data_IF_676055540927
#
_entry.id   IF_676055540927
#
_cell.length_a   1.000
_cell.length_b   1.000
_cell.length_c   1.000
_cell.angle_alpha   90.00
_cell.angle_beta   90.00
_cell.angle_gamma   90.00
#
_symmetry.space_group_name_H-M   'P 1'
#
loop_
_entity.id
_entity.type
_entity.pdbx_description
1 polymer ?
#
# COMPACT_ATOMS: atom_id res chain seq x y z
N UNK A 1 -6.10 15.51 31.29
CA UNK A 1 -6.88 16.16 30.14
C UNK A 1 -6.16 14.90 29.70
N UNK A 2 -7.66 14.02 28.33
CA UNK A 2 -7.19 12.80 27.68
C UNK A 2 -6.12 13.32 26.81
N UNK A 3 -4.59 12.08 26.75
CA UNK A 3 -3.90 11.71 26.09
C UNK A 3 -4.32 12.04 24.44
N UNK A 4 -3.60 12.77 23.27
CA UNK A 4 -3.87 12.68 21.97
C UNK A 4 -2.86 11.31 21.59
N UNK A 5 -3.82 10.41 20.71
CA UNK A 5 -3.38 9.40 20.14
C UNK A 5 -3.47 9.32 18.97
N UNK A 6 -2.74 9.14 18.22
CA UNK A 6 -2.86 8.20 16.76
C UNK A 6 -2.11 7.33 16.48
N UNK A 7 -3.15 6.83 15.31
CA UNK A 7 -2.80 5.36 14.73
C UNK A 7 -1.95 5.71 13.25
N UNK A 8 -1.30 4.99 13.10
CA UNK A 8 -0.41 5.04 11.23
C UNK A 8 -0.44 4.12 10.81
N UNK A 9 -0.95 4.07 9.60
CA UNK A 9 -0.81 3.02 8.69
C UNK A 9 0.16 3.11 7.61
N UNK A 10 1.29 3.37 7.69
CA UNK A 10 2.61 3.70 6.69
C UNK A 10 2.37 2.54 5.66
N UNK A 11 1.74 2.54 4.65
CA UNK A 11 1.84 1.96 3.43
C UNK A 11 2.40 2.46 2.50
N UNK A 12 2.56 1.38 1.78
CA UNK A 12 3.46 1.25 0.00
C UNK A 12 2.89 1.93 -0.54
N UNK A 13 1.96 2.51 -1.26
CA UNK A 13 1.27 3.52 -1.73
C UNK A 13 0.53 4.95 -0.84
N UNK A 14 -0.22 4.30 0.15
CA UNK A 14 -0.74 5.56 0.96
C UNK A 14 -0.79 5.55 1.98
N UNK A 15 -0.38 6.62 3.21
CA UNK A 15 -0.19 6.50 4.30
C UNK A 15 -1.74 7.28 4.62
N UNK A 16 -2.30 6.14 5.61
CA UNK A 16 -3.23 7.11 6.94
C UNK A 16 -2.80 6.99 8.91
N UNK A 17 -3.86 8.05 8.51
CA UNK A 17 -3.01 8.70 9.86
C UNK A 17 -4.82 9.09 10.39
N UNK A 18 -4.62 8.17 11.49
CA UNK A 18 -5.68 8.17 13.11
C UNK A 18 -5.77 9.04 14.15
N UNK A 19 -6.28 10.24 14.29
CA UNK A 19 -6.83 11.28 15.23
C UNK A 19 -7.90 10.48 16.11
N UNK A 20 -7.28 9.96 17.16
CA UNK A 20 -8.67 9.24 17.86
C UNK A 20 -9.37 10.55 19.03
N UNK A 21 -9.09 11.80 19.14
CA UNK A 21 -9.57 12.62 20.09
C UNK A 21 -10.67 13.16 18.69
N UNK A 22 -10.09 13.53 17.60
CA UNK A 22 -11.17 13.82 16.22
C UNK A 22 -12.02 13.11 16.22
N UNK A 23 -11.67 11.92 16.43
CA UNK A 23 -12.59 10.28 15.87
C UNK A 23 -12.08 10.57 14.13
N UNK A 24 -11.04 11.07 13.53
CA UNK A 24 -11.04 11.42 12.17
C UNK A 24 -9.82 10.56 11.31
N UNK A 25 -10.05 9.74 9.87
CA UNK A 25 -8.80 9.35 9.46
C UNK A 25 -8.51 10.60 7.88
N UNK A 26 -7.67 10.82 8.03
CA UNK A 26 -6.95 11.32 6.78
C UNK A 26 -5.62 10.49 6.06
N UNK A 27 -5.43 10.99 4.87
CA UNK A 27 -4.78 10.08 4.17
C UNK A 27 -3.93 10.64 3.05
N UNK A 28 -2.70 10.13 2.89
CA UNK A 28 -1.88 10.77 1.53
C UNK A 28 -1.54 9.80 0.75
N UNK A 29 -1.04 9.81 -0.64
CA UNK A 29 -0.07 9.47 -1.28
C UNK A 29 1.20 9.42 -0.77
N UNK A 30 1.88 8.13 -0.59
CA UNK A 30 3.37 7.89 -0.10
C UNK A 30 4.10 8.21 -1.09
N UNK A 31 4.65 9.45 -1.34
CA UNK A 31 5.36 9.63 -2.52
C UNK A 31 6.04 11.52 -2.21
N UNK A 32 7.12 11.54 -3.01
CA UNK A 32 7.84 12.98 -2.63
C UNK A 32 8.30 13.20 -4.32
N UNK A 33 7.99 14.11 -4.83
CA UNK A 33 8.50 14.95 -6.04
C UNK A 33 9.53 15.71 -5.11
N UNK A 34 10.92 15.21 -6.26
CA UNK A 34 12.28 16.24 -5.53
C UNK A 34 12.95 16.71 -6.70
N UNK A 35 12.99 18.39 -6.66
CA UNK A 35 13.73 18.51 -8.34
C UNK A 35 15.07 18.89 -7.97
N UNK A 36 15.81 18.86 -8.81
CA UNK A 36 17.33 19.06 -8.96
C UNK A 36 17.65 18.14 -8.63
N UNK A 37 17.23 16.81 -7.54
CA UNK A 37 17.74 15.20 -6.81
C UNK A 37 18.02 16.30 -5.40
N UNK A 38 17.66 17.43 -5.04
CA UNK A 38 18.48 18.42 -3.79
C UNK A 38 17.03 18.68 -3.10
N UNK A 39 15.98 19.35 -3.65
CA UNK A 39 15.24 19.86 -3.04
C UNK A 39 13.84 19.30 -2.95
N UNK A 40 13.65 18.97 -2.12
CA UNK A 40 11.69 18.30 -1.78
C UNK A 40 11.03 19.58 -2.75
N UNK A 41 10.17 18.97 -3.56
CA UNK A 41 9.45 20.48 -4.26
C UNK A 41 7.64 20.21 -3.89
N UNK A 42 7.58 18.74 -3.80
CA UNK A 42 5.94 18.70 -3.33
C UNK A 42 6.28 16.82 -2.21
N UNK A 43 5.31 16.95 -2.02
CA UNK A 43 4.80 15.40 -1.01
C UNK A 43 2.81 15.39 -1.47
N UNK A 44 3.06 14.05 -0.98
CA UNK A 44 1.60 13.56 -1.56
C UNK A 44 1.11 13.17 -2.09
N UNK A 45 -0.39 13.84 -2.87
CA UNK A 45 -1.18 13.84 -3.61
C UNK A 45 -0.34 14.47 -5.01
N UNK A 46 -0.37 15.95 -3.95
CA UNK A 46 0.44 16.93 -5.03
C UNK A 46 1.73 16.13 -6.03
N UNK A 47 2.14 15.73 -4.97
CA UNK A 47 3.65 14.97 -5.99
C UNK A 47 3.22 13.49 -6.72
N UNK A 48 2.08 13.22 -6.34
CA UNK A 48 1.37 12.24 -7.64
C UNK A 48 0.50 12.23 -8.27
N UNK A 49 0.19 13.54 -7.94
CA UNK A 49 -0.12 13.94 -9.55
C UNK A 49 1.01 14.65 -10.76
N UNK A 50 2.08 14.34 -10.29
CA UNK A 50 3.23 14.54 -11.43
C UNK A 50 3.46 13.83 -11.44
N UNK A 51 3.33 12.79 -11.14
CA UNK A 51 4.16 11.12 -11.42
C UNK A 51 3.47 10.82 -12.91
N UNK A 52 5.11 10.43 -13.47
CA UNK A 52 5.19 10.28 -14.81
C UNK A 52 4.72 11.45 -16.25
N UNK A 53 4.81 12.73 -15.32
CA UNK A 53 4.10 14.00 -16.49
C UNK A 53 5.31 14.93 -15.73
N UNK A 54 5.80 14.75 -14.64
CA UNK A 54 7.18 15.75 -14.37
C UNK A 54 8.01 16.14 -15.50
N UNK A 55 8.73 16.98 -15.34
CA UNK A 55 9.77 17.70 -16.35
C UNK A 55 10.82 17.07 -15.59
N UNK A 56 11.90 16.94 -16.83
CA UNK A 56 13.40 16.37 -16.26
C UNK A 56 13.55 16.61 -14.99
N UNK A 57 13.72 17.83 -14.72
CA UNK A 57 14.55 18.20 -13.12
C UNK A 57 13.87 18.04 -11.85
N UNK A 58 12.68 16.72 -12.58
CA UNK A 58 11.50 16.51 -11.18
C UNK A 58 11.57 15.39 -11.22
N UNK A 59 12.04 14.67 -9.90
CA UNK A 59 11.84 13.34 -9.55
C UNK A 59 11.53 12.68 -8.63
N UNK A 60 10.24 11.46 -9.31
CA UNK A 60 9.11 11.23 -7.99
C UNK A 60 10.01 9.92 -7.59
N UNK A 61 9.74 10.32 -6.04
CA UNK A 61 10.46 8.72 -5.22
C UNK A 61 9.30 8.41 -4.10
N UNK A 62 9.44 7.22 -3.93
CA UNK A 62 8.10 6.47 -3.36
C UNK A 62 9.16 5.93 -2.33
N UNK A 63 9.15 6.44 -0.85
CA UNK A 63 9.68 6.14 0.02
C UNK A 63 9.99 4.65 0.65
N UNK A 64 8.87 3.81 0.63
CA UNK A 64 8.21 2.94 1.06
C UNK A 64 8.06 1.96 -0.75
N UNK A 65 8.99 0.71 -0.30
CA UNK A 65 8.48 -0.51 -1.21
C UNK A 65 8.49 -2.30 -0.36
N UNK A 66 7.67 -2.36 -1.39
CA UNK A 66 6.86 -3.80 -0.76
C UNK A 66 6.69 -3.57 0.62
N UNK A 67 5.89 -2.74 1.30
CA UNK A 67 5.78 -2.86 2.84
C UNK A 67 6.71 -2.38 3.87
N UNK A 68 8.11 -2.17 2.77
CA UNK A 68 9.27 -1.41 4.10
C UNK A 68 9.55 0.10 3.93
N UNK A 69 10.28 0.76 4.72
CA UNK A 69 10.77 1.84 4.38
C UNK A 69 12.44 1.70 3.77
N UNK A 70 12.15 2.14 2.27
CA UNK A 70 13.10 2.03 1.12
C UNK A 70 14.16 2.95 1.28
N UNK A 71 13.58 4.30 1.76
CA UNK A 71 14.41 5.47 2.04
C UNK A 71 14.16 6.30 2.77
N UNK A 72 14.90 6.00 3.81
CA UNK A 72 14.29 6.85 5.62
C UNK A 72 13.93 8.13 5.74
N UNK A 73 15.29 8.85 5.44
CA UNK A 73 15.16 10.37 5.24
C UNK A 73 14.12 11.49 4.16
N UNK A 74 13.43 10.55 3.24
CA UNK A 74 12.33 11.08 2.33
C UNK A 74 11.16 10.82 3.45
N UNK A 75 11.10 9.09 4.06
CA UNK A 75 9.63 8.89 4.81
C UNK A 75 9.55 9.71 5.37
N UNK A 76 10.82 10.20 6.73
CA UNK A 76 10.67 11.18 7.89
C UNK A 76 9.98 12.63 7.47
N UNK A 77 10.59 12.92 5.95
CA UNK A 77 10.32 14.37 5.78
C UNK A 77 8.98 14.46 5.25
N UNK A 78 8.42 13.46 4.60
CA UNK A 78 6.78 13.10 4.19
C UNK A 78 5.91 12.95 5.41
N UNK A 79 6.47 11.89 6.57
CA UNK A 79 5.33 12.12 7.54
C UNK A 79 5.34 13.51 8.45
N UNK A 80 6.77 14.00 8.62
CA UNK A 80 6.91 15.32 8.91
C UNK A 80 5.90 16.33 8.50
N UNK A 81 5.55 16.20 7.25
CA UNK A 81 5.33 17.59 6.61
C UNK A 81 3.43 16.74 6.68
N UNK A 82 2.77 16.05 6.46
CA UNK A 82 1.53 15.14 6.76
C UNK A 82 1.50 15.61 8.44
N UNK A 83 2.38 15.32 9.23
CA UNK A 83 1.80 16.17 10.47
C UNK A 83 1.99 17.39 10.89
N UNK A 84 2.42 18.32 10.11
CA UNK A 84 2.44 19.54 10.02
C UNK A 84 0.97 20.40 9.82
N UNK A 85 0.68 20.35 8.20
CA UNK A 85 -0.54 20.41 7.90
C UNK A 85 -1.80 20.20 8.62
N UNK A 86 -1.97 19.07 9.62
CA UNK A 86 -2.67 19.18 10.55
C UNK A 86 -2.91 20.11 12.11
N UNK A 87 -2.62 21.17 12.00
CA UNK A 87 -2.20 22.32 13.01
C UNK A 87 -2.62 21.47 14.72
N UNK A 88 -3.42 20.85 14.47
CA UNK A 88 -3.23 19.73 15.94
C UNK A 88 -2.41 19.19 16.62
N UNK A 89 -1.01 19.33 16.06
CA UNK A 89 -0.19 18.72 16.72
C UNK A 89 0.37 19.01 17.84
N UNK A 90 0.05 18.19 18.65
CA UNK A 90 0.24 18.17 20.09
C UNK A 90 1.70 17.86 20.37
N UNK A 91 2.74 18.13 20.65
CA UNK A 91 3.77 17.64 21.05
C UNK A 91 3.60 17.00 22.40
N UNK A 92 4.17 15.34 22.32
CA UNK A 92 4.00 14.37 23.10
C UNK A 92 2.84 13.80 23.05
N UNK A 93 2.36 13.44 21.82
CA UNK A 93 1.30 12.52 21.74
C UNK A 93 1.77 11.21 21.91
N UNK A 94 0.75 9.95 21.90
CA UNK A 94 1.24 8.46 21.80
C UNK A 94 0.89 8.18 20.50
N UNK A 95 1.92 7.35 19.84
CA UNK A 95 1.45 6.68 18.36
C UNK A 95 1.25 5.36 18.79
N UNK A 96 0.82 4.73 17.67
CA UNK A 96 0.57 3.23 17.85
C UNK A 96 1.14 2.98 15.77
N UNK A 97 1.53 2.23 15.59
CA UNK A 97 2.47 2.04 14.15
C UNK A 97 1.71 0.47 14.07
N UNK A 98 0.96 0.34 12.64
CA UNK A 98 1.27 -0.92 11.86
C UNK A 98 2.10 -1.18 11.18
N UNK A 99 2.48 -2.28 11.26
CA UNK A 99 3.73 -2.74 10.43
C UNK A 99 3.81 -4.18 10.38
N UNK A 100 3.48 -4.37 9.08
CA UNK A 100 3.71 -5.22 8.43
C UNK A 100 4.42 -6.87 9.60
N UNK A 101 3.71 -8.14 9.59
CA UNK A 101 3.86 -9.17 10.55
C UNK A 101 5.22 -9.56 10.51
N UNK A 102 5.63 -10.23 8.84
CA UNK A 102 6.56 -10.87 8.38
C UNK A 102 7.85 -9.49 8.19
N UNK A 103 8.01 -9.15 8.94
CA UNK A 103 9.52 -7.74 8.75
C UNK A 103 10.47 -8.18 9.99
N UNK A 104 12.13 -7.92 9.50
CA UNK A 104 12.97 -8.07 10.17
C UNK A 104 12.85 -7.09 11.33
N UNK A 105 13.43 -7.73 12.79
CA UNK A 105 13.47 -6.72 13.53
C UNK A 105 14.03 -4.97 13.21
N UNK A 106 15.27 -5.22 12.00
CA UNK A 106 15.75 -3.81 11.84
C UNK A 106 14.98 -3.40 11.08
N UNK A 107 13.67 -3.84 10.43
CA UNK A 107 12.79 -3.11 9.73
C UNK A 107 11.67 -2.87 10.74
N UNK A 108 11.16 -3.04 12.08
CA UNK A 108 10.20 -2.95 12.74
C UNK A 108 10.98 -1.41 13.55
N UNK A 109 12.72 -1.36 14.13
CA UNK A 109 12.92 -0.53 14.79
C UNK A 109 12.94 0.77 13.55
N UNK A 110 13.03 0.53 12.36
CA UNK A 110 13.28 1.66 11.53
C UNK A 110 11.33 2.36 11.69
N UNK A 111 10.71 1.75 11.59
CA UNK A 111 9.05 2.33 11.94
C UNK A 111 9.02 3.04 13.01
N UNK A 112 9.59 2.50 14.23
CA UNK A 112 9.87 2.97 15.79
C UNK A 112 10.34 4.44 15.74
N UNK A 113 11.61 4.66 14.96
CA UNK A 113 12.73 5.62 14.77
C UNK A 113 12.16 6.49 13.92
N UNK A 114 11.17 6.16 12.80
CA UNK A 114 10.77 7.26 11.94
C UNK A 114 10.13 8.31 12.72
N UNK A 115 9.34 7.81 13.55
CA UNK A 115 8.09 8.48 14.35
C UNK A 115 8.56 9.14 16.00
N UNK A 116 9.60 8.41 16.23
CA UNK A 116 10.53 8.53 17.23
C UNK A 116 11.16 10.14 17.28
N UNK A 117 12.28 10.16 16.36
CA UNK A 117 13.12 11.63 15.90
C UNK A 117 12.11 11.60 14.78
N UNK A 118 11.03 11.93 14.47
CA UNK A 118 10.09 12.79 13.50
C UNK A 118 10.12 14.50 14.14
N UNK A 119 9.41 15.51 13.95
CA UNK A 119 9.25 16.50 14.46
C UNK A 119 7.78 16.47 15.43
N UNK A 120 7.42 15.26 15.13
CA UNK A 120 6.05 14.95 15.86
C UNK A 120 6.35 15.11 17.23
N UNK A 121 7.76 14.62 17.88
CA UNK A 121 7.85 14.98 19.43
C UNK A 121 7.32 14.23 20.17
N UNK A 122 6.72 12.50 19.86
CA UNK A 122 6.05 12.02 20.32
C UNK A 122 6.33 11.28 21.81
N UNK A 123 5.81 11.28 22.65
CA UNK A 123 5.83 10.92 24.29
C UNK A 123 6.29 9.56 24.10
N UNK A 124 5.42 8.60 23.20
CA UNK A 124 5.76 7.30 23.14
C UNK A 124 5.20 6.64 21.83
N UNK A 125 5.41 5.87 21.46
CA UNK A 125 5.67 4.59 20.21
C UNK A 125 5.11 3.37 20.44
N UNK A 126 4.03 2.55 19.68
CA UNK A 126 4.29 1.40 19.85
C UNK A 126 3.85 0.62 18.71
N UNK A 127 4.42 -0.27 18.44
CA UNK A 127 4.49 -1.05 16.97
C UNK A 127 3.14 -2.31 17.41
N UNK A 128 2.22 -2.45 16.53
CA UNK A 128 1.60 -3.59 16.41
C UNK A 128 1.58 -3.98 15.50
N UNK A 129 1.37 -5.32 14.96
CA UNK A 129 1.42 -6.27 13.75
C UNK A 129 -0.05 -6.15 12.96
N UNK A 130 0.15 -5.89 11.80
CA UNK A 130 -0.70 -5.46 10.74
C UNK A 130 -1.49 -6.40 10.70
N UNK A 131 -1.80 -7.44 11.15
CA UNK A 131 -2.85 -8.27 11.13
C UNK A 131 -3.72 -8.27 11.90
N UNK A 132 -3.16 -8.20 12.86
CA UNK A 132 -3.49 -8.15 14.14
C UNK A 132 -4.73 -6.26 14.08
N UNK A 133 -3.83 -5.53 13.98
CA UNK A 133 -4.87 -4.50 13.50
C UNK A 133 -5.72 -3.96 12.54
N UNK A 134 -5.33 -4.76 12.05
CA UNK A 134 -6.79 -5.72 10.67
C UNK A 134 -8.24 -5.82 11.62
N UNK A 135 -7.60 -7.40 11.79
CA UNK A 135 -8.78 -7.63 12.76
C UNK A 135 -9.37 -6.69 14.19
N UNK A 136 -8.68 -5.17 14.61
CA UNK A 136 -9.68 -5.02 15.26
C UNK A 136 -10.31 -3.80 14.16
N UNK A 137 -9.95 -3.81 13.03
CA UNK A 137 -10.24 -2.72 12.35
C UNK A 137 -11.59 -3.16 11.95
N UNK A 138 -11.78 -4.42 11.22
CA UNK A 138 -12.60 -5.26 10.93
C UNK A 138 -13.94 -5.77 11.58
N UNK A 139 -13.56 -5.17 13.54
CA UNK A 139 -14.75 -5.29 14.47
C UNK A 139 -14.54 -7.00 15.12
N UNK A 140 -13.74 -7.34 15.01
CA UNK A 140 -13.34 -8.86 15.56
C UNK A 140 -13.12 -8.55 16.99
N UNK A 141 -13.52 -9.50 18.07
CA UNK A 141 -13.13 -9.83 19.26
C UNK A 141 -11.85 -10.19 19.22
N UNK A 142 -10.41 -9.86 19.06
CA UNK A 142 -9.50 -10.63 18.40
C UNK A 142 -8.76 -11.85 19.66
N UNK A 143 -9.17 -11.16 20.84
CA UNK A 143 -9.14 -12.09 22.14
C UNK A 143 -10.13 -13.31 22.25
N UNK A 144 -11.27 -13.32 21.93
CA UNK A 144 -12.28 -14.22 22.22
C UNK A 144 -12.21 -14.93 20.42
N UNK A 145 -11.80 -14.36 19.61
CA UNK A 145 -11.70 -14.95 18.33
C UNK A 145 -11.02 -16.76 17.88
N UNK A 146 -11.67 -17.75 17.91
CA UNK A 146 -10.88 -19.00 17.87
C UNK A 146 -9.94 -19.36 16.51
N UNK A 147 -10.65 -18.58 15.59
CA UNK A 147 -9.88 -18.32 14.05
C UNK A 147 -10.39 -17.49 13.28
N UNK A 148 -9.94 -16.77 12.76
CA UNK A 148 -10.22 -15.62 11.71
C UNK A 148 -9.14 -15.78 10.56
N UNK A 149 -9.30 -15.75 9.21
CA UNK A 149 -8.29 -15.26 8.31
C UNK A 149 -8.43 -14.03 7.65
N UNK A 150 -7.62 -13.41 7.25
CA UNK A 150 -7.42 -11.88 6.90
C UNK A 150 -6.43 -11.83 5.80
N UNK A 151 -7.26 -11.48 4.87
CA UNK A 151 -6.50 -11.23 4.03
C UNK A 151 -5.80 -9.75 3.20
N UNK A 152 -4.99 -9.00 3.43
CA UNK A 152 -4.95 -7.54 3.62
C UNK A 152 -4.24 -6.93 1.86
N UNK A 153 -4.68 -6.97 0.71
CA UNK A 153 -4.40 -6.39 -0.60
C UNK A 153 -3.85 -5.64 -0.81
N UNK A 154 -3.16 -5.11 -0.57
CA UNK A 154 -2.38 -3.49 0.01
C UNK A 154 -1.38 -2.90 -1.36
N UNK A 155 -1.18 -2.29 -1.78
CA UNK A 155 -0.63 -1.17 -3.38
C UNK A 155 0.87 -2.27 -3.26
N UNK A 156 1.54 -2.76 -2.38
CA UNK A 156 2.76 -3.22 -3.33
C UNK A 156 3.01 -4.52 -2.53
N UNK A 157 2.18 -5.03 -1.49
CA UNK A 157 2.15 -6.43 -1.09
C UNK A 157 0.93 -6.65 -0.57
N UNK A 158 0.60 -8.36 -0.76
CA UNK A 158 -0.85 -8.57 0.09
C UNK A 158 -0.15 -9.33 1.24
N UNK A 159 -0.69 -9.44 2.80
CA UNK A 159 -0.87 -9.76 3.98
C UNK A 159 -1.95 -10.73 4.33
N UNK A 160 -1.49 -12.18 4.65
CA UNK A 160 -2.15 -13.02 4.78
C UNK A 160 -2.20 -13.46 6.42
N UNK A 161 -3.29 -12.98 7.19
CA UNK A 161 -2.51 -13.56 8.35
C UNK A 161 -3.94 -14.41 8.99
N UNK A 162 -3.66 -15.54 9.97
CA UNK A 162 -4.71 -16.36 11.12
C UNK A 162 -4.53 -15.59 12.10
N UNK A 163 -5.21 -15.23 12.40
CA UNK A 163 -5.85 -14.76 14.22
C UNK A 163 -6.16 -16.01 14.87
N UNK A 164 -6.01 -15.72 16.16
CA UNK A 164 -6.35 -17.01 17.26
C UNK A 164 -6.10 -16.25 18.77
N UNK A 165 -6.98 -16.43 19.41
CA UNK A 165 -7.19 -15.98 20.56
C UNK A 165 -5.91 -14.83 20.89
N UNK A 166 -6.35 -13.77 20.37
CA UNK A 166 -5.11 -12.45 20.68
C UNK A 166 -4.14 -12.56 20.20
N UNK A 167 -3.83 -13.42 19.40
CA UNK A 167 -2.42 -14.04 18.56
C UNK A 167 -2.19 -13.69 17.15
N UNK A 168 -1.48 -13.53 16.35
CA UNK A 168 -1.34 -14.22 14.78
C UNK A 168 -0.19 -16.24 15.13
N UNK A 169 -0.84 -16.80 14.49
CA UNK A 169 -0.49 -18.13 14.89
C UNK A 169 -0.03 -18.12 13.38
N UNK A 170 -0.54 -18.06 11.91
CA UNK A 170 -0.32 -17.44 11.10
C UNK A 170 0.15 -16.71 9.98
N UNK A 171 1.25 -16.34 9.90
CA UNK A 171 1.49 -15.21 8.39
C UNK A 171 2.25 -15.31 7.15
N UNK A 172 1.93 -14.94 6.55
CA UNK A 172 2.78 -15.16 5.19
C UNK A 172 2.65 -13.24 4.43
N UNK A 173 3.70 -12.65 4.00
CA UNK A 173 3.94 -11.41 3.31
C UNK A 173 4.16 -11.90 1.80
N UNK A 174 3.17 -12.10 1.02
CA UNK A 174 3.39 -11.89 -0.69
C UNK A 174 3.63 -10.53 -1.17
N UNK A 175 4.47 -10.38 -2.33
CA UNK A 175 5.15 -9.07 -2.53
C UNK A 175 4.70 -8.75 -4.04
N UNK A 176 2.61 -8.88 -3.86
CA UNK A 176 2.17 -9.15 -4.95
C UNK A 176 0.88 -7.94 -4.13
N UNK A 177 0.49 -6.84 -4.98
CA UNK A 177 -0.24 -5.67 -4.52
C UNK A 177 -0.38 -5.25 -6.21
N UNK A 178 -1.47 -4.08 -5.73
CA UNK A 178 -1.86 -2.92 -6.44
C UNK A 178 -1.40 -2.57 -7.75
N UNK A 179 0.28 -2.36 -7.26
CA UNK A 179 1.76 -2.01 -8.09
C UNK A 179 1.87 -3.13 -9.24
N UNK A 180 1.79 -4.68 -8.85
CA UNK A 180 2.26 -5.19 -9.75
C UNK A 180 1.23 -5.99 -10.84
N UNK A 181 -0.15 -5.48 -10.14
CA UNK A 181 -1.24 -5.59 -10.94
C UNK A 181 -1.43 -4.60 -12.27
N UNK A 182 -1.15 -3.10 -11.78
CA UNK A 182 -1.29 -2.18 -13.07
C UNK A 182 0.75 -2.18 -13.68
N UNK A 183 1.35 -2.97 -13.39
CA UNK A 183 2.77 -3.14 -13.86
C UNK A 183 2.80 -4.35 -15.05
N UNK A 184 1.98 -5.44 -14.73
CA UNK A 184 1.56 -6.66 -15.22
C UNK A 184 0.52 -5.84 -16.58
N UNK A 185 -0.51 -4.85 -16.24
CA UNK A 185 -1.44 -4.34 -17.50
C UNK A 185 -0.85 -3.82 -18.49
N UNK A 186 0.34 -2.59 -17.58
CA UNK A 186 1.34 -1.90 -18.91
C UNK A 186 1.91 -2.68 -19.73
N UNK A 187 2.42 -3.73 -19.11
CA UNK A 187 3.55 -4.53 -19.91
C UNK A 187 2.35 -5.52 -21.25
N UNK A 188 1.34 -5.99 -20.58
CA UNK A 188 0.80 -6.74 -21.68
C UNK A 188 0.18 -5.85 -22.50
N UNK A 189 -0.34 -4.23 -22.46
CA UNK A 189 -0.63 -3.31 -23.55
C UNK A 189 0.67 -3.41 -24.47
N UNK A 190 1.63 -3.19 -23.64
CA UNK A 190 2.84 -2.43 -24.86
C UNK A 190 3.26 -4.13 -25.45
N UNK A 191 3.02 -5.11 -25.14
CA UNK A 191 3.62 -6.16 -25.57
C UNK A 191 2.30 -6.83 -27.00
N UNK A 192 1.25 -6.33 -26.29
CA UNK A 192 0.39 -6.96 -27.45
C UNK A 192 -0.63 -5.43 -28.61
N UNK A 193 -0.20 -4.62 -28.18
CA UNK A 193 -0.32 -3.53 -29.30
C UNK A 193 0.54 -2.35 -29.46
N UNK A 194 2.07 -2.64 -28.78
CA UNK A 194 2.83 -1.81 -29.57
C UNK A 194 2.72 -0.61 -28.76
N UNK A 195 2.09 0.07 -27.59
CA UNK A 195 1.53 0.79 -26.99
C UNK A 195 2.09 0.89 -25.83
N UNK A 196 2.69 2.28 -25.59
CA UNK A 196 3.01 2.55 -23.35
C UNK A 196 2.09 3.29 -23.11
N UNK A 197 2.00 2.68 -21.76
CA UNK A 197 0.70 3.36 -21.26
C UNK A 197 1.77 3.81 -19.70
N UNK A 198 1.64 4.39 -19.12
CA UNK A 198 1.84 5.16 -17.55
C UNK A 198 1.46 4.20 -16.45
N UNK A 199 1.65 3.97 -15.34
CA UNK A 199 0.92 3.21 -14.03
C UNK A 199 0.26 3.96 -13.97
N UNK A 200 -0.36 5.20 -13.27
CA UNK A 200 -1.75 5.66 -13.54
C UNK A 200 -2.65 5.47 -14.04
N UNK A 201 -2.24 5.23 -15.92
CA UNK A 201 -3.32 4.95 -16.56
C UNK A 201 -3.91 3.30 -16.76
N UNK A 202 -2.88 2.56 -16.37
CA UNK A 202 -2.79 1.27 -15.74
C UNK A 202 -4.18 0.97 -14.55
N UNK A 203 -3.15 1.43 -13.62
CA UNK A 203 -4.44 1.44 -12.27
C UNK A 203 -5.42 2.10 -12.53
N UNK A 204 -5.92 3.10 -13.40
CA UNK A 204 -7.29 3.38 -13.92
C UNK A 204 -7.93 2.46 -14.69
N UNK A 205 -7.68 1.97 -15.38
CA UNK A 205 -8.19 0.64 -16.46
C UNK A 205 -8.32 -0.33 -15.55
N UNK A 206 -7.53 -0.94 -14.18
CA UNK A 206 -7.83 -1.75 -12.97
C UNK A 206 -9.24 -1.41 -12.03
N UNK A 207 -9.38 -0.50 -11.87
CA UNK A 207 -10.18 0.53 -10.73
C UNK A 207 -12.05 0.83 -11.83
N UNK A 208 -11.70 0.88 -12.96
CA UNK A 208 -12.34 0.88 -13.89
C UNK A 208 -12.77 -0.21 -14.22
N UNK A 209 -12.51 -1.01 -14.77
CA UNK A 209 -12.95 -2.23 -15.18
C UNK A 209 -13.68 -3.69 -13.91
N UNK A 210 -12.44 -3.66 -12.73
CA UNK A 210 -12.73 -4.81 -11.97
C UNK A 210 -12.75 -5.87 -12.21
N UNK A 211 -12.31 -6.73 -11.24
CA UNK A 211 -12.76 -7.90 -11.50
C UNK A 211 -13.92 -8.65 -12.10
N UNK A 212 -14.93 -8.19 -11.34
CA UNK A 212 -15.82 -8.58 -10.88
C UNK A 212 -17.05 -8.02 -12.45
N UNK A 213 -16.70 -7.44 -13.20
CA UNK A 213 -16.91 -6.69 -14.14
C UNK A 213 -17.59 -8.04 -15.34
N UNK A 214 -18.74 -7.87 -16.02
CA UNK A 214 -19.00 -9.57 -16.17
C UNK A 214 -18.93 -8.87 -17.79
N UNK A 215 -18.96 -7.59 -18.03
CA UNK A 215 -19.68 -7.39 -19.80
C UNK A 215 -18.52 -7.21 -20.53
N UNK A 216 -18.93 -8.49 -21.22
CA UNK A 216 -17.92 -8.91 -22.04
C UNK A 216 -18.01 -7.54 -23.61
N UNK A 217 -17.00 -6.92 -23.87
CA UNK A 217 -16.62 -6.13 -24.78
C UNK A 217 -16.61 -4.98 -25.12
N UNK A 218 -17.07 -4.23 -23.09
CA UNK A 218 -16.32 -2.97 -22.80
C UNK A 218 -14.90 -2.88 -23.40
N UNK A 219 -14.58 -1.32 -23.61
CA UNK A 219 -13.43 -0.92 -23.72
C UNK A 219 -13.01 0.55 -22.67
N UNK A 220 -11.76 0.58 -22.74
CA UNK A 220 -11.71 2.15 -22.22
C UNK A 220 -10.69 3.12 -23.12
N UNK A 221 -10.84 4.25 -23.65
CA UNK A 221 -10.05 4.88 -24.64
C UNK A 221 -8.68 5.20 -23.12
N UNK A 222 -7.49 5.00 -23.69
CA UNK A 222 -6.26 5.08 -23.12
C UNK A 222 -5.20 5.91 -23.97
N UNK A 223 -5.04 7.34 -23.32
CA UNK A 223 -3.68 8.05 -23.94
C UNK A 223 -2.27 7.56 -23.71
N UNK A 224 -1.32 7.33 -24.59
CA UNK A 224 -0.21 6.97 -24.25
C UNK A 224 0.71 7.23 -25.49
N UNK A 225 2.06 6.67 -25.59
CA UNK A 225 2.89 6.31 -26.70
C UNK A 225 2.90 5.26 -27.87
N UNK A 226 2.26 5.37 -28.44
CA UNK A 226 2.72 4.69 -29.84
C UNK A 226 4.01 4.22 -30.52
N UNK A 227 4.92 2.95 -30.05
CA UNK A 227 5.68 2.45 -30.12
C UNK A 227 6.32 1.92 -31.57
N UNK A 228 5.51 2.11 -32.56
CA UNK A 228 5.64 2.03 -33.93
C UNK A 228 5.60 3.29 -34.46
N UNK A 229 5.00 4.53 -34.34
CA UNK A 229 5.15 6.00 -35.06
C UNK A 229 5.89 6.67 -33.68
N UNK A 230 6.37 6.38 -32.81
CA UNK A 230 7.23 7.43 -31.78
C UNK A 230 6.59 8.24 -31.18
N UNK A 231 5.14 8.67 -31.31
CA UNK A 231 4.65 9.78 -30.51
C UNK A 231 3.41 9.84 -29.89
N UNK A 232 2.81 10.63 -29.77
CA UNK A 232 1.69 9.98 -28.63
C UNK A 232 0.58 10.22 -29.53
N UNK A 233 -0.49 9.17 -28.75
CA UNK A 233 -1.81 8.76 -29.33
C UNK A 233 -3.02 8.12 -28.51
N UNK A 234 -3.60 7.41 -28.75
CA UNK A 234 -4.53 7.01 -27.93
C UNK A 234 -4.93 5.73 -28.18
N UNK A 235 -5.51 4.67 -27.84
CA UNK A 235 -5.80 3.09 -28.39
C UNK A 235 -7.45 2.76 -27.43
N UNK A 236 -7.94 2.18 -28.17
CA UNK A 236 -9.21 1.57 -26.95
C UNK A 236 -8.22 0.10 -26.71
N UNK A 237 -8.89 -0.05 -25.16
CA UNK A 237 -7.84 -1.45 -24.21
C UNK A 237 -9.27 -1.70 -23.65
N UNK A 238 -9.71 -3.41 -24.30
CA UNK A 238 -10.55 -4.28 -24.18
C UNK A 238 -10.63 -4.54 -22.60
N UNK A 239 -11.56 -4.89 -21.90
CA UNK A 239 -11.52 -5.55 -20.61
C UNK A 239 -11.13 -6.75 -20.65
N UNK A 240 -11.19 -7.63 -21.72
CA UNK A 240 -10.76 -9.41 -21.90
C UNK A 240 -8.96 -8.96 -21.30
N UNK A 241 -8.54 -7.63 -22.41
CA UNK A 241 -7.11 -7.83 -22.04
C UNK A 241 -6.48 -7.35 -20.94
N UNK A 242 -7.41 -6.30 -19.71
CA UNK A 242 -6.97 -6.00 -18.42
C UNK A 242 -7.21 -7.75 -17.40
N UNK A 243 -8.48 -8.23 -17.50
CA UNK A 243 -8.22 -9.22 -17.36
C UNK A 243 -7.42 -10.39 -17.42
N UNK A 244 -6.87 -10.40 -18.55
CA UNK A 244 -5.72 -11.34 -19.08
C UNK A 244 -4.20 -10.65 -18.03
N UNK A 245 -4.35 -9.69 -17.94
CA UNK A 245 -3.08 -9.31 -17.51
C UNK A 245 -2.75 -9.54 -16.21
N UNK A 246 -4.14 -9.13 -15.33
CA UNK A 246 -3.80 -9.62 -14.00
C UNK A 246 -4.05 -10.72 -13.17
N UNK A 247 -4.27 -11.86 -14.70
CA UNK A 247 -4.99 -12.96 -13.99
C UNK A 247 -3.55 -14.00 -13.26
N UNK A 248 -2.81 -13.58 -13.63
CA UNK A 248 -1.65 -14.18 -13.40
C UNK A 248 -1.07 -14.04 -11.60
N UNK A 249 -1.17 -12.81 -11.55
CA UNK A 249 -0.78 -12.21 -10.32
C UNK A 249 -1.95 -12.61 -9.17
N UNK A 250 -2.90 -12.88 -9.40
CA UNK A 250 -3.95 -12.87 -8.86
C UNK A 250 -4.37 -14.31 -8.36
N UNK A 251 -3.72 -15.60 -9.54
CA UNK A 251 -3.56 -16.98 -9.47
C UNK A 251 -2.23 -17.04 -7.95
N UNK A 252 -1.72 -16.41 -7.98
CA UNK A 252 -0.25 -16.63 -7.43
C UNK A 252 -0.81 -16.63 -6.00
N UNK A 253 -1.78 -15.17 -5.73
CA UNK A 253 -2.28 -14.75 -4.59
C UNK A 253 -3.33 -16.07 -3.70
N UNK A 254 -3.93 -16.53 -4.98
CA UNK A 254 -5.09 -17.48 -4.50
C UNK A 254 -4.66 -18.63 -4.22
N UNK A 255 -3.53 -19.25 -4.81
CA UNK A 255 -2.55 -20.35 -4.61
C UNK A 255 -1.69 -20.21 -2.73
N UNK A 256 -1.38 -18.88 -2.85
CA UNK A 256 -0.90 -18.81 -1.51
C UNK A 256 -1.66 -19.15 -0.05
N UNK A 257 -2.82 -18.43 -0.70
CA UNK A 257 -4.14 -18.37 0.40
C UNK A 257 -4.58 -20.20 0.33
N UNK A 258 -4.94 -20.80 -0.27
CA UNK A 258 -4.96 -21.99 -0.20
C UNK A 258 -3.98 -22.79 0.56
N UNK A 259 -3.27 -22.30 -0.13
CA UNK A 259 -1.83 -23.07 0.53
C UNK A 259 -1.53 -23.56 2.33
N UNK A 260 -1.87 -21.77 2.52
CA UNK A 260 -2.01 -21.66 4.42
C UNK A 260 -2.96 -21.60 4.87
N UNK A 261 -4.44 -21.73 4.27
CA UNK A 261 -5.75 -22.47 4.81
C UNK A 261 -5.22 -23.90 5.05
N UNK A 262 -4.60 -25.50 3.92
CA UNK A 262 -4.05 -26.40 3.98
C UNK A 262 -3.38 -26.73 5.15
N UNK A 263 -1.94 -25.42 5.31
CA UNK A 263 -1.09 -25.83 6.43
C UNK A 263 -1.94 -25.09 7.70
N UNK A 264 -2.99 -24.58 7.33
CA UNK A 264 -3.61 -24.31 9.29
C UNK A 264 -4.48 -25.73 9.80
N UNK A 265 -5.06 -26.23 8.59
CA UNK A 265 -6.02 -27.22 9.53
C UNK A 265 -4.70 -28.78 9.11
N UNK A 266 -4.06 -29.00 9.03
CA UNK A 266 -3.11 -29.48 9.03
C UNK A 266 -2.64 -29.30 10.91
N UNK A 267 -2.26 -28.49 11.02
CA UNK A 267 -1.68 -27.55 12.55
C UNK A 267 -2.72 -27.97 13.43
N UNK A 268 -3.91 -27.83 13.11
CA UNK A 268 -5.63 -27.85 14.16
C UNK A 268 -5.17 -29.46 14.26
N UNK A 269 -4.92 -30.31 13.84
CA UNK A 269 -4.93 -31.83 13.97
C UNK A 269 -3.75 -32.60 14.70
N UNK A 270 -2.41 -31.50 14.80
CA UNK A 270 -1.17 -32.13 15.45
C UNK A 270 -1.00 -31.40 16.73
N UNK A 271 -2.84 -30.52 17.19
CA UNK A 271 -2.23 -30.40 18.34
C UNK A 271 -3.58 -31.21 19.01
N UNK A 272 -4.02 -32.09 18.73
CA UNK A 272 -5.23 -32.66 19.63
C UNK A 272 -4.48 -33.99 19.67
#
# INVERSE_FOLDING_TARGET
MARNVYGLDLGTYDIKIFDKKKDRIWHAKNVIAMKDKKYIFSVGDDAYEMYEKAPGNIQIIFPMKNGVIARFDDMQYLLGDLLKEERSFIRGAEYVIAVPTDVTEVEKKAFYDLVLHSEAKAKSVRIVERGLADGLGLGLDVLEEPGAFIANLGGGTTELSVLSYGGIVMNRLLKIGGEQLDSAIANLVRHSKDFMIGRPTAERLRKEFGVFDQSTGSFLTVYGRDLMRGGPSHIDVPISLVRAAIKEPLRECVQAIHSMLDDYEYKLYETE
#
